data_IF_575102768793
#
_entry.id   IF_575102768793
#
_cell.length_a   1.000
_cell.length_b   1.000
_cell.length_c   1.000
_cell.angle_alpha   90.00
_cell.angle_beta   90.00
_cell.angle_gamma   90.00
#
_symmetry.space_group_name_H-M   'P 1'
#
loop_
_entity.id
_entity.type
_entity.pdbx_description
1 polymer ?
#
# COMPACT_ATOMS: atom_id res chain seq x y z
N UNK A 1 12.65 -11.71 53.94
CA UNK A 1 12.68 -12.77 52.90
C UNK A 1 12.44 -11.96 51.46
N UNK A 2 14.07 -12.56 50.70
CA UNK A 2 13.77 -11.52 49.70
C UNK A 2 13.16 -12.27 48.12
N UNK A 3 12.55 -11.80 47.61
CA UNK A 3 11.77 -12.35 46.49
C UNK A 3 12.36 -11.95 45.16
N UNK A 4 13.20 -13.04 44.26
CA UNK A 4 14.06 -13.00 43.63
C UNK A 4 12.99 -12.84 41.99
N UNK A 5 13.86 -11.37 41.38
CA UNK A 5 12.83 -11.06 40.42
C UNK A 5 13.88 -12.52 38.92
N UNK A 6 13.28 -13.35 38.63
CA UNK A 6 13.48 -14.47 37.32
C UNK A 6 13.45 -13.08 36.29
N UNK A 7 14.81 -13.28 35.48
CA UNK A 7 15.20 -12.92 34.65
C UNK A 7 14.19 -13.41 33.13
N UNK A 8 13.18 -12.46 32.81
CA UNK A 8 12.60 -12.96 32.02
C UNK A 8 13.66 -13.41 30.62
N UNK A 9 14.07 -14.19 29.96
CA UNK A 9 15.29 -14.62 29.11
C UNK A 9 14.18 -13.83 27.85
N UNK A 10 15.52 -13.13 27.25
CA UNK A 10 15.03 -12.47 25.89
C UNK A 10 15.12 -13.73 24.82
N UNK A 11 13.36 -14.07 24.62
CA UNK A 11 12.97 -14.82 23.53
C UNK A 11 13.52 -14.49 21.88
N UNK A 12 14.12 -15.62 21.53
CA UNK A 12 15.20 -15.38 20.26
C UNK A 12 14.01 -15.37 19.20
N UNK A 13 13.81 -13.70 18.91
CA UNK A 13 13.05 -13.42 17.75
C UNK A 13 13.06 -14.44 16.48
N UNK A 14 12.01 -15.07 16.20
CA UNK A 14 11.26 -16.28 15.06
C UNK A 14 12.23 -15.97 14.05
N UNK A 15 12.17 -17.21 13.38
CA UNK A 15 13.51 -17.34 12.35
C UNK A 15 12.68 -16.44 10.84
N UNK A 16 13.28 -15.66 10.43
CA UNK A 16 12.93 -14.89 9.42
C UNK A 16 12.19 -15.76 8.40
N UNK A 17 11.10 -15.12 8.04
CA UNK A 17 10.37 -16.21 6.73
C UNK A 17 11.39 -16.42 5.53
N UNK A 18 11.55 -17.53 4.75
CA UNK A 18 12.14 -17.94 3.82
C UNK A 18 12.59 -16.77 2.76
N UNK A 19 11.51 -15.80 1.94
CA UNK A 19 11.39 -14.92 1.49
C UNK A 19 11.97 -13.66 2.01
N UNK A 20 11.91 -13.54 3.36
CA UNK A 20 12.57 -12.38 3.82
C UNK A 20 13.81 -12.77 3.86
N UNK A 21 14.61 -13.62 3.70
CA UNK A 21 15.98 -14.13 3.62
C UNK A 21 16.62 -14.38 2.65
N UNK A 22 16.12 -14.12 1.63
CA UNK A 22 16.15 -14.43 -0.36
C UNK A 22 16.78 -13.10 -0.64
N UNK A 23 17.66 -12.81 -1.50
CA UNK A 23 18.04 -11.73 -1.83
C UNK A 23 16.76 -11.04 -2.83
N UNK A 24 16.05 -11.66 -3.15
CA UNK A 24 14.93 -11.45 -3.88
C UNK A 24 13.79 -10.81 -2.64
N UNK A 25 13.59 -11.30 -2.03
CA UNK A 25 13.04 -10.77 -0.33
C UNK A 25 13.64 -9.34 0.03
N UNK A 26 14.92 -9.24 0.18
CA UNK A 26 15.71 -8.67 0.78
C UNK A 26 15.23 -7.13 -0.31
N UNK A 27 15.64 -7.09 -1.71
CA UNK A 27 15.54 -6.15 -2.30
C UNK A 27 14.08 -5.42 -2.48
N UNK A 28 12.44 -6.29 -2.24
CA UNK A 28 11.58 -5.60 -2.25
C UNK A 28 11.66 -5.30 -0.71
N UNK A 29 12.04 -5.32 0.33
CA UNK A 29 12.31 -4.82 1.85
C UNK A 29 12.44 -3.37 1.82
N UNK A 30 13.71 -3.71 1.13
CA UNK A 30 14.65 -2.45 1.07
C UNK A 30 13.58 -1.12 0.45
N UNK A 31 13.22 -1.98 -1.09
CA UNK A 31 12.15 -1.13 -1.97
C UNK A 31 10.87 0.01 -1.00
N UNK A 32 10.62 -1.09 -0.20
CA UNK A 32 9.39 -0.60 0.54
C UNK A 32 9.85 0.36 1.50
N UNK A 33 10.98 0.26 2.27
CA UNK A 33 11.46 1.08 3.28
C UNK A 33 11.84 1.98 2.81
N UNK A 34 12.65 1.89 1.28
CA UNK A 34 12.47 3.52 1.19
C UNK A 34 11.78 4.58 -0.04
N UNK A 35 10.12 3.68 -0.04
CA UNK A 35 9.68 4.26 -0.68
C UNK A 35 9.00 5.73 0.27
N UNK A 36 8.54 6.70 -0.53
CA UNK A 36 8.17 8.09 -0.02
C UNK A 36 6.88 7.81 0.31
N UNK A 37 5.79 7.04 0.00
CA UNK A 37 4.73 6.84 0.30
C UNK A 37 4.69 6.45 1.78
N UNK A 38 5.14 4.98 2.01
CA UNK A 38 5.42 4.79 3.13
C UNK A 38 6.22 6.04 4.22
N UNK A 39 6.72 6.32 3.81
CA UNK A 39 7.68 7.89 4.90
C UNK A 39 6.25 8.71 5.03
N UNK A 40 5.31 9.07 4.43
CA UNK A 40 4.58 10.36 4.11
C UNK A 40 3.07 9.25 5.12
N UNK A 41 2.80 7.82 5.25
CA UNK A 41 1.87 7.32 5.85
C UNK A 41 2.21 7.14 7.52
N UNK A 42 3.80 7.08 7.45
CA UNK A 42 4.65 6.99 8.96
C UNK A 42 4.40 8.42 9.61
N UNK A 43 4.69 9.56 8.57
CA UNK A 43 5.17 10.57 9.47
C UNK A 43 3.23 11.05 9.37
N UNK A 44 2.42 11.11 9.15
CA UNK A 44 0.85 10.76 8.92
C UNK A 44 0.69 9.66 10.69
N UNK A 45 0.80 8.91 10.95
CA UNK A 45 1.05 8.03 12.39
C UNK A 45 1.74 8.95 13.06
N UNK A 46 2.48 9.29 13.00
CA UNK A 46 3.38 10.40 13.91
C UNK A 46 2.47 11.95 14.18
N UNK A 47 2.09 12.41 13.19
CA UNK A 47 0.98 13.24 13.62
C UNK A 47 -0.59 12.54 14.59
N UNK A 48 -0.56 11.67 14.53
CA UNK A 48 -2.00 11.06 14.95
C UNK A 48 -1.60 10.52 16.47
N UNK A 49 -0.50 10.34 16.54
CA UNK A 49 0.19 10.14 18.05
C UNK A 49 0.43 11.48 18.46
N UNK A 50 0.84 12.19 17.95
CA UNK A 50 1.09 14.14 18.87
C UNK A 50 -0.19 14.61 19.29
N UNK A 51 -1.68 14.26 18.44
CA UNK A 51 -2.56 14.54 18.52
C UNK A 51 -3.03 13.75 19.51
N UNK A 52 -2.84 12.49 20.20
CA UNK A 52 -3.28 11.90 21.00
C UNK A 52 -2.54 12.13 22.36
N UNK A 53 -1.03 12.37 22.31
CA UNK A 53 -0.52 13.14 23.34
C UNK A 53 -1.08 14.38 23.92
N UNK A 54 -1.48 15.50 23.39
CA UNK A 54 -2.37 16.20 23.44
C UNK A 54 -3.72 16.14 23.72
N UNK A 55 -4.49 15.10 23.54
CA UNK A 55 -5.49 15.02 24.20
C UNK A 55 -5.32 14.74 26.01
N UNK A 56 -4.25 13.38 25.80
CA UNK A 56 -3.43 13.38 27.38
C UNK A 56 -3.66 14.39 28.01
N UNK A 57 -3.18 15.88 27.40
CA UNK A 57 -2.49 17.17 28.17
C UNK A 57 -3.93 17.73 29.02
N UNK A 58 -5.05 17.57 28.14
CA UNK A 58 -6.81 18.09 29.06
C UNK A 58 -6.37 17.29 30.31
N UNK A 59 -6.21 16.09 30.79
CA UNK A 59 -5.85 15.69 32.27
C UNK A 59 -4.26 16.21 32.89
N UNK A 60 -3.91 16.59 32.10
CA UNK A 60 -2.40 17.32 33.15
C UNK A 60 -3.12 18.99 33.47
N UNK A 61 -2.40 19.73 34.96
CA UNK A 61 -2.67 20.85 35.01
C UNK A 61 -2.07 21.61 33.61
N UNK A 62 -3.02 22.64 33.81
CA UNK A 62 -2.26 24.01 32.43
C UNK A 62 -2.02 25.05 33.63
N UNK A 63 -0.29 25.53 32.76
CA UNK A 63 0.22 26.84 33.24
C UNK A 63 0.00 27.90 31.93
N UNK A 64 -0.65 28.82 32.27
CA UNK A 64 -0.66 30.14 31.96
C UNK A 64 0.15 31.12 32.32
N UNK A 65 0.78 31.61 31.40
CA UNK A 65 1.52 33.17 32.44
C UNK A 65 0.90 34.40 30.57
N UNK A 66 0.35 35.48 31.44
CA UNK A 66 -0.36 36.09 30.90
C UNK A 66 -0.09 37.94 31.05
N UNK A 67 -0.70 39.09 30.46
CA UNK A 67 -0.54 39.93 31.18
C UNK A 67 -1.94 41.12 30.55
N UNK A 68 -2.91 41.29 31.28
CA UNK A 68 -3.99 42.15 30.61
C UNK A 68 -3.55 43.60 30.60
N UNK A 69 -4.20 44.34 29.65
CA UNK A 69 -3.98 45.49 29.92
C UNK A 69 -5.60 46.62 29.78
N UNK A 70 -5.99 46.66 30.68
CA UNK A 70 -6.77 47.77 30.93
C UNK A 70 -7.16 49.02 31.16
N UNK A 71 -7.81 49.84 30.07
CA UNK A 71 -8.00 51.31 29.90
C UNK A 71 -9.70 51.78 30.67
N UNK A 72 -9.86 52.13 31.79
CA UNK A 72 -10.39 52.45 32.26
C UNK A 72 -11.74 53.56 31.92
N UNK A 73 -10.73 54.90 31.10
CA UNK A 73 -11.28 56.02 30.75
C UNK A 73 -10.58 56.33 29.45
N UNK A 74 -11.18 57.05 28.45
CA UNK A 74 -10.72 56.87 27.48
C UNK A 74 -9.88 58.33 27.24
N UNK A 75 -9.70 59.14 28.55
CA UNK A 75 -8.53 60.52 28.33
C UNK A 75 -7.28 59.97 29.28
N UNK A 76 -7.01 58.67 29.76
CA UNK A 76 -6.00 58.11 30.56
C UNK A 76 -5.03 57.92 29.30
N UNK A 77 -4.06 58.14 28.85
CA UNK A 77 -2.68 57.40 27.95
C UNK A 77 -2.31 56.73 29.14
N UNK A 78 -2.50 56.29 29.84
CA UNK A 78 -1.75 54.63 30.65
C UNK A 78 -3.01 53.73 31.02
N UNK A 79 -2.21 52.51 30.25
CA UNK A 79 -3.45 51.53 30.57
C UNK A 79 -2.56 50.81 31.45
N UNK A 80 -3.58 50.71 33.15
CA UNK A 80 -2.49 49.57 33.72
C UNK A 80 -2.28 48.02 33.45
N UNK A 81 -1.39 47.14 33.48
CA UNK A 81 -0.51 46.03 32.76
C UNK A 81 -0.41 45.28 34.18
N UNK A 82 -0.91 44.90 34.46
CA UNK A 82 -1.49 43.16 35.38
C UNK A 82 -1.03 42.32 34.64
N UNK A 83 0.46 41.92 34.98
CA UNK A 83 1.11 40.33 34.91
C UNK A 83 0.03 39.31 36.06
N UNK A 84 -0.50 37.91 35.23
CA UNK A 84 -1.12 37.14 36.04
C UNK A 84 -0.21 35.70 35.37
N UNK A 85 -0.33 34.78 36.74
CA UNK A 85 -0.05 33.18 36.17
C UNK A 85 -1.36 32.53 36.55
N UNK A 86 -1.56 31.62 35.93
CA UNK A 86 -2.74 30.75 36.43
C UNK A 86 -2.35 29.12 35.92
N UNK A 87 -2.81 28.48 36.93
CA UNK A 87 -2.22 27.16 36.97
C UNK A 87 -3.88 26.49 36.68
N UNK A 88 -4.57 26.11 35.68
CA UNK A 88 -6.01 25.26 36.01
C UNK A 88 -6.07 23.46 35.79
N UNK A 89 -6.50 23.41 36.20
CA UNK A 89 -7.22 21.57 36.52
C UNK A 89 -8.21 21.06 35.51
N UNK A 90 -8.91 20.20 35.30
CA UNK A 90 -10.16 19.91 34.68
C UNK A 90 -9.89 19.21 35.55
N UNK A 91 -11.44 19.07 36.43
CA UNK A 91 -12.05 18.32 37.76
C UNK A 91 -13.24 17.00 36.58
N UNK A 92 -13.98 17.89 36.14
CA UNK A 92 -15.36 17.11 35.45
C UNK A 92 -15.67 17.71 34.71
N UNK A 93 -16.14 16.89 33.63
CA UNK A 93 -16.68 17.61 32.23
C UNK A 93 -17.80 16.35 31.65
N UNK A 94 -17.74 15.91 32.80
CA UNK A 94 -19.04 14.76 31.66
C UNK A 94 -18.27 13.46 30.95
N UNK A 95 -17.50 13.40 31.26
CA UNK A 95 -16.23 12.31 30.46
C UNK A 95 -16.09 13.33 29.05
N UNK A 96 -16.29 14.54 28.54
CA UNK A 96 -16.04 14.72 27.32
C UNK A 96 -14.20 14.42 27.11
N UNK A 97 -13.04 14.55 27.52
CA UNK A 97 -11.87 14.87 27.69
C UNK A 97 -11.57 12.99 27.43
N UNK A 98 -12.05 12.73 28.44
CA UNK A 98 -12.08 11.00 28.11
C UNK A 98 -12.72 10.29 26.76
N UNK A 99 -13.03 10.79 26.31
CA UNK A 99 -13.92 10.51 24.70
C UNK A 99 -13.29 11.01 23.83
N UNK A 100 -13.07 12.32 23.81
CA UNK A 100 -11.95 12.87 23.00
C UNK A 100 -10.74 12.16 22.94
N UNK A 101 -9.90 11.41 23.67
CA UNK A 101 -8.69 10.80 24.21
C UNK A 101 -8.82 9.49 23.48
N UNK A 102 -10.17 8.95 23.73
CA UNK A 102 -10.54 7.55 22.83
C UNK A 102 -10.77 7.66 21.52
N UNK A 103 -11.61 8.64 21.30
CA UNK A 103 -11.47 8.71 19.83
C UNK A 103 -9.76 9.24 19.09
N UNK A 104 -9.03 9.78 20.00
CA UNK A 104 -7.93 10.07 19.51
C UNK A 104 -6.90 8.64 19.28
N UNK A 105 -7.43 8.01 20.04
CA UNK A 105 -6.60 6.40 20.21
C UNK A 105 -7.13 5.73 19.43
N UNK A 106 -8.09 6.16 18.72
CA UNK A 106 -8.92 4.86 17.99
C UNK A 106 -8.10 5.65 16.36
N UNK A 107 -7.88 7.13 16.18
CA UNK A 107 -7.50 7.21 15.27
C UNK A 107 -5.98 7.19 14.84
N UNK A 108 -5.26 7.19 15.59
CA UNK A 108 -3.72 5.85 15.88
C UNK A 108 -3.80 4.77 15.18
N UNK A 109 -4.94 4.04 15.57
CA UNK A 109 -4.86 2.73 15.34
C UNK A 109 -5.60 3.02 13.82
N UNK A 110 -6.78 3.85 13.47
CA UNK A 110 -6.11 4.07 11.65
C UNK A 110 -5.33 4.16 11.18
N UNK A 111 -4.46 5.01 11.65
CA UNK A 111 -3.47 5.52 10.70
C UNK A 111 -2.03 4.44 10.98
N UNK A 112 -2.18 3.74 11.74
CA UNK A 112 -1.33 2.20 11.78
C UNK A 112 -2.23 1.45 10.93
N UNK A 113 -3.42 1.12 10.79
CA UNK A 113 -3.52 0.35 9.49
C UNK A 113 -3.60 1.55 7.73
N UNK A 114 -3.50 2.38 8.26
CA UNK A 114 -3.23 3.00 6.80
C UNK A 114 -1.88 3.13 6.17
N UNK A 115 -0.78 2.96 7.42
CA UNK A 115 0.69 2.83 7.23
C UNK A 115 0.73 0.86 6.52
N UNK A 116 0.03 0.30 7.18
CA UNK A 116 -0.27 -1.39 6.35
C UNK A 116 -0.42 -1.34 5.23
N UNK A 117 -1.66 -0.72 5.03
CA UNK A 117 -2.42 -0.79 3.43
C UNK A 117 -1.24 -0.32 2.77
N UNK A 118 -0.80 1.04 2.64
CA UNK A 118 0.18 1.29 2.22
C UNK A 118 1.60 0.31 1.77
N UNK A 119 2.39 0.37 2.68
CA UNK A 119 3.26 -0.74 2.56
C UNK A 119 3.28 -1.74 2.02
N UNK A 120 2.06 -2.41 2.33
CA UNK A 120 1.45 -3.52 1.42
C UNK A 120 0.95 -3.73 0.51
N UNK A 121 0.52 -2.67 -0.35
CA UNK A 121 0.95 -1.67 -1.68
C UNK A 121 1.90 -1.67 -2.58
N UNK A 122 2.85 -0.75 -1.65
CA UNK A 122 3.72 -0.80 -2.47
C UNK A 122 4.84 -1.75 -2.39
N UNK A 123 4.94 -3.03 -1.71
CA UNK A 123 5.07 -4.08 -1.60
C UNK A 123 4.98 -4.88 -2.98
N UNK A 124 3.86 -4.77 -3.40
CA UNK A 124 3.19 -5.39 -4.47
C UNK A 124 3.67 -4.97 -6.01
N UNK A 125 3.64 -3.48 -5.85
CA UNK A 125 3.97 -2.82 -7.01
C UNK A 125 5.51 -2.54 -7.20
N UNK A 126 6.39 -3.00 -5.91
CA UNK A 126 7.95 -3.06 -6.32
C UNK A 126 7.96 -4.66 -6.35
N UNK A 127 7.44 -5.37 -6.10
CA UNK A 127 7.19 -6.98 -7.05
C UNK A 127 6.70 -7.05 -8.02
N UNK A 128 5.75 -6.46 -8.64
CA UNK A 128 4.94 -6.37 -9.85
C UNK A 128 6.35 -5.69 -11.05
N UNK A 129 6.90 -4.44 -10.58
CA UNK A 129 7.84 -3.72 -11.27
C UNK A 129 9.46 -4.44 -11.58
N UNK A 130 9.23 -5.30 -10.67
CA UNK A 130 10.79 -6.34 -10.24
C UNK A 130 10.80 -7.41 -11.58
N UNK A 131 9.39 -8.11 -11.68
CA UNK A 131 8.63 -9.23 -12.01
C UNK A 131 8.82 -8.73 -13.67
N UNK A 132 8.25 -7.74 -14.17
CA UNK A 132 8.06 -6.81 -15.30
C UNK A 132 9.16 -6.66 -15.92
N UNK A 133 10.36 -6.39 -15.51
CA UNK A 133 11.80 -6.13 -16.20
C UNK A 133 12.02 -7.72 -16.49
N UNK A 134 11.85 -8.71 -15.91
CA UNK A 134 12.38 -10.10 -16.71
C UNK A 134 11.59 -10.46 -17.36
N UNK A 135 10.17 -10.70 -17.30
CA UNK A 135 9.65 -10.41 -18.56
C UNK A 135 10.00 -9.84 -19.32
N UNK A 136 10.09 -8.42 -19.48
CA UNK A 136 10.66 -7.82 -20.53
C UNK A 136 12.11 -7.91 -21.07
N UNK A 137 13.12 -8.77 -20.30
CA UNK A 137 14.31 -9.62 -20.89
C UNK A 137 13.94 -10.47 -22.04
N UNK A 138 12.62 -11.34 -21.61
CA UNK A 138 12.66 -12.59 -22.12
C UNK A 138 11.84 -12.14 -23.32
N UNK A 139 10.88 -11.24 -23.31
CA UNK A 139 10.32 -10.94 -24.35
C UNK A 139 11.74 -10.24 -25.58
N UNK A 140 12.32 -9.20 -25.31
CA UNK A 140 13.77 -8.82 -25.61
C UNK A 140 14.61 -10.03 -25.96
N UNK A 141 14.73 -11.01 -25.36
CA UNK A 141 15.44 -12.12 -26.46
C UNK A 141 14.59 -13.28 -27.38
N UNK A 142 13.24 -13.21 -26.79
CA UNK A 142 12.36 -13.86 -27.80
C UNK A 142 12.89 -13.29 -29.23
N UNK A 143 12.02 -11.79 -29.28
CA UNK A 143 12.44 -10.90 -30.49
C UNK A 143 13.75 -10.99 -31.39
N UNK A 144 14.74 -10.95 -30.67
CA UNK A 144 16.04 -11.12 -31.49
C UNK A 144 16.43 -12.55 -31.88
N UNK A 145 15.79 -13.25 -31.05
CA UNK A 145 15.83 -14.72 -31.95
C UNK A 145 15.12 -14.86 -32.91
N UNK A 146 14.07 -14.04 -33.20
CA UNK A 146 13.10 -14.91 -34.19
C UNK A 146 13.50 -13.53 -35.43
N UNK A 147 13.98 -12.20 -35.18
CA UNK A 147 15.20 -11.43 -36.03
C UNK A 147 15.81 -12.29 -37.12
N UNK A 148 16.31 -13.19 -35.94
CA UNK A 148 17.81 -14.51 -36.31
C UNK A 148 17.34 -15.36 -37.26
N UNK A 149 16.08 -15.97 -36.90
CA UNK A 149 15.32 -16.88 -37.83
C UNK A 149 14.97 -15.84 -39.16
N UNK A 150 14.41 -15.16 -39.23
CA UNK A 150 13.89 -14.22 -40.47
C UNK A 150 15.15 -14.03 -41.09
N UNK A 151 16.39 -13.55 -40.64
CA UNK A 151 17.45 -13.20 -41.60
C UNK A 151 17.87 -14.62 -42.36
N UNK A 152 18.16 -15.65 -41.54
CA UNK A 152 18.38 -16.69 -42.04
C UNK A 152 17.44 -17.54 -42.85
N UNK A 153 16.01 -17.16 -42.49
CA UNK A 153 14.86 -17.70 -43.71
C UNK A 153 15.52 -16.69 -45.28
N UNK A 154 15.53 -15.38 -45.13
CA UNK A 154 15.47 -14.76 -46.51
C UNK A 154 17.05 -15.38 -47.03
N UNK A 155 18.09 -15.22 -46.43
CA UNK A 155 18.97 -15.77 -47.27
C UNK A 155 18.90 -16.91 -47.79
N UNK A 156 18.51 -18.34 -47.17
CA UNK A 156 18.05 -19.54 -47.93
C UNK A 156 17.10 -19.31 -49.23
N UNK A 157 16.14 -18.28 -49.27
CA UNK A 157 15.02 -18.39 -50.04
C UNK A 157 15.81 -17.23 -51.04
N UNK A 158 16.74 -16.15 -50.94
CA UNK A 158 17.71 -15.63 -51.40
C UNK A 158 18.20 -16.36 -52.80
N UNK A 159 19.00 -17.21 -51.92
CA UNK A 159 19.86 -18.61 -52.80
C UNK A 159 19.38 -19.15 -53.54
N UNK A 160 18.00 -19.82 -53.21
CA UNK A 160 16.61 -20.44 -54.02
C UNK A 160 16.25 -19.94 -55.04
N UNK A 161 16.50 -18.62 -55.30
CA UNK A 161 15.55 -18.21 -56.58
C UNK A 161 16.92 -17.58 -57.26
N UNK A 162 18.24 -17.22 -56.75
CA UNK A 162 18.90 -17.08 -57.36
C UNK A 162 19.89 -18.03 -57.89
N UNK A 163 19.37 -19.56 -57.33
CA UNK A 163 19.44 -21.14 -58.16
C UNK A 163 18.16 -21.03 -59.25
N UNK A 164 17.11 -20.57 -59.31
CA UNK A 164 15.98 -20.51 -60.52
C UNK A 164 15.11 -21.62 -59.66
N UNK A 165 15.15 -21.71 -58.05
CA UNK A 165 13.91 -22.54 -57.72
C UNK A 165 13.43 -21.98 -56.95
N UNK A 166 13.64 -20.87 -56.88
CA UNK A 166 12.31 -19.96 -55.88
C UNK A 166 11.82 -18.83 -56.92
N UNK A 167 10.82 -17.93 -56.19
CA UNK A 167 10.09 -16.64 -56.74
C UNK A 167 10.44 -15.83 -56.24
N UNK A 168 10.73 -14.24 -57.22
CA UNK A 168 11.23 -13.39 -56.26
C UNK A 168 9.93 -12.76 -55.11
N UNK A 169 8.71 -13.25 -55.55
CA UNK A 169 7.50 -12.98 -54.73
C UNK A 169 7.83 -13.58 -53.18
N UNK A 170 8.44 -14.53 -52.86
CA UNK A 170 9.20 -14.94 -51.92
C UNK A 170 10.01 -13.96 -50.96
N UNK A 171 10.95 -13.98 -52.14
CA UNK A 171 12.08 -12.68 -51.49
C UNK A 171 11.08 -11.50 -50.90
N UNK A 172 10.42 -11.14 -51.59
CA UNK A 172 9.86 -9.98 -51.04
C UNK A 172 9.01 -10.10 -50.00
N UNK A 173 8.21 -11.35 -50.12
CA UNK A 173 7.70 -11.57 -48.59
C UNK A 173 8.50 -11.39 -47.67
N UNK A 174 9.01 -12.19 -47.69
CA UNK A 174 10.52 -12.83 -46.49
C UNK A 174 11.23 -11.23 -46.13
N UNK A 175 11.40 -10.51 -47.07
CA UNK A 175 12.12 -8.79 -46.67
C UNK A 175 10.73 -8.40 -45.85
N UNK A 176 10.02 -8.26 -45.94
CA UNK A 176 8.53 -8.00 -45.25
C UNK A 176 8.36 -8.25 -43.93
N UNK A 177 8.29 -9.95 -43.98
CA UNK A 177 8.40 -10.23 -42.57
C UNK A 177 9.97 -9.99 -41.95
N UNK A 178 11.02 -10.04 -42.31
CA UNK A 178 11.96 -9.44 -41.47
C UNK A 178 12.07 -8.19 -40.89
N UNK A 179 11.39 -7.39 -41.79
CA UNK A 179 11.26 -5.79 -41.40
C UNK A 179 10.06 -5.81 -40.16
N UNK A 180 9.21 -6.37 -40.15
CA UNK A 180 8.20 -6.75 -39.08
C UNK A 180 8.94 -7.24 -37.37
N UNK A 181 9.72 -8.18 -38.08
CA UNK A 181 10.67 -8.54 -37.15
C UNK A 181 11.79 -7.76 -36.36
N UNK A 182 12.24 -7.04 -36.88
CA UNK A 182 12.88 -5.95 -36.50
C UNK A 182 12.29 -4.84 -35.37
N UNK A 183 11.05 -4.12 -36.31
CA UNK A 183 10.48 -3.46 -35.81
C UNK A 183 9.45 -4.22 -34.32
N UNK A 184 9.45 -5.42 -34.11
CA UNK A 184 8.87 -6.28 -32.69
C UNK A 184 10.16 -6.12 -32.28
N UNK A 185 11.58 -6.13 -32.36
CA UNK A 185 12.66 -6.20 -31.74
C UNK A 185 12.65 -4.43 -31.44
N UNK A 186 12.59 -3.87 -31.90
CA UNK A 186 12.80 -2.11 -31.38
C UNK A 186 11.53 -1.76 -30.49
N UNK A 187 10.69 -2.43 -30.80
CA UNK A 187 9.18 -2.43 -29.52
C UNK A 187 9.27 -2.86 -28.09
N UNK A 188 9.87 -4.58 -28.10
CA UNK A 188 10.63 -4.82 -27.18
C UNK A 188 11.76 -4.36 -26.06
N UNK A 189 12.90 -3.37 -26.93
CA UNK A 189 13.80 -2.66 -26.41
C UNK A 189 13.03 -1.44 -25.90
N UNK A 190 12.02 -1.16 -26.22
CA UNK A 190 11.47 0.43 -25.86
C UNK A 190 10.75 0.12 -24.86
N UNK A 191 9.80 -1.24 -24.56
CA UNK A 191 9.30 -1.70 -23.60
C UNK A 191 10.44 -2.17 -22.20
N UNK A 192 11.25 -2.85 -22.38
CA UNK A 192 12.08 -3.47 -21.36
C UNK A 192 13.15 -1.61 -20.88
N UNK A 193 13.31 -0.60 -21.91
CA UNK A 193 13.51 0.78 -21.01
C UNK A 193 12.80 1.66 -20.52
N UNK A 194 11.42 1.06 -20.46
CA UNK A 194 10.69 1.62 -19.86
C UNK A 194 10.12 0.91 -18.36
N UNK A 195 10.02 -0.76 -18.10
CA UNK A 195 10.02 -1.40 -17.67
C UNK A 195 11.68 -1.10 -16.36
N UNK A 196 12.48 -0.72 -17.23
CA UNK A 196 14.09 -0.33 -16.09
C UNK A 196 13.58 1.07 -15.40
N UNK A 197 13.05 2.04 -16.14
CA UNK A 197 12.79 3.41 -15.73
C UNK A 197 11.41 3.12 -14.51
N UNK A 198 10.55 2.13 -14.72
CA UNK A 198 9.76 1.50 -13.13
C UNK A 198 10.01 1.69 -11.95
N UNK A 199 11.24 0.10 -12.50
CA UNK A 199 12.22 -0.40 -11.54
C UNK A 199 13.05 0.30 -10.97
N UNK A 200 13.61 1.52 -11.39
CA UNK A 200 14.12 2.62 -10.71
C UNK A 200 13.43 3.56 -9.30
N UNK A 201 11.87 3.71 -10.31
CA UNK A 201 11.19 4.35 -9.45
C UNK A 201 11.43 3.62 -7.88
N UNK A 202 10.79 2.52 -7.86
CA UNK A 202 11.00 1.37 -6.81
C UNK A 202 12.81 1.32 -5.87
N UNK A 203 13.33 1.11 -6.71
CA UNK A 203 14.54 0.36 -6.44
C UNK A 203 15.94 1.71 -6.07
N UNK A 204 15.40 2.73 -6.66
CA UNK A 204 16.14 4.03 -6.91
C UNK A 204 17.76 3.84 -7.45
N UNK A 205 17.84 2.36 -8.22
CA UNK A 205 19.00 1.83 -9.38
C UNK A 205 18.31 1.26 -10.18
N UNK A 206 19.65 1.38 -11.45
CA UNK A 206 18.73 0.17 -12.28
C UNK A 206 18.95 -0.80 -12.43
N UNK A 207 18.42 -1.94 -12.81
CA UNK A 207 18.27 -3.04 -12.82
C UNK A 207 19.64 -3.94 -13.15
N UNK A 208 20.58 -4.57 -12.50
CA UNK A 208 21.26 -5.64 -12.44
C UNK A 208 21.22 -6.93 -12.62
N UNK A 209 21.80 -8.01 -12.30
CA UNK A 209 21.67 -9.24 -12.56
C UNK A 209 20.23 -9.33 -11.29
N UNK A 210 19.27 -9.28 -11.86
CA UNK A 210 18.08 -9.98 -10.80
C UNK A 210 18.06 -11.33 -10.38
N UNK A 211 18.02 -11.88 -8.89
CA UNK A 211 17.66 -12.99 -8.23
C UNK A 211 16.51 -13.57 -8.88
N UNK A 212 15.97 -14.88 -9.31
CA UNK A 212 14.59 -15.36 -9.48
C UNK A 212 13.81 -15.18 -8.66
N UNK A 213 12.90 -14.61 -8.49
CA UNK A 213 11.23 -14.15 -8.08
C UNK A 213 10.76 -15.77 -7.27
N UNK A 214 10.96 -15.42 -5.43
CA UNK A 214 10.36 -17.07 -4.89
C UNK A 214 8.94 -16.79 -5.42
N UNK A 215 8.11 -18.11 -5.18
CA UNK A 215 6.84 -18.03 -5.82
C UNK A 215 5.92 -17.97 -4.12
N UNK A 216 4.81 -16.95 -4.07
CA UNK A 216 4.19 -16.83 -2.74
C UNK A 216 3.36 -18.00 -2.22
N UNK A 217 3.33 -18.27 -0.75
CA UNK A 217 3.21 -19.60 -0.25
C UNK A 217 1.57 -19.21 -0.59
N UNK A 218 0.84 -20.70 -0.56
CA UNK A 218 -0.55 -20.50 -0.61
C UNK A 218 -1.18 -19.72 1.03
N UNK A 219 -2.42 -19.03 0.95
CA UNK A 219 -3.05 -18.67 1.82
C UNK A 219 -4.08 -19.97 2.55
N UNK A 220 -3.42 -20.44 3.75
CA UNK A 220 -3.86 -21.20 4.74
C UNK A 220 -5.22 -21.03 5.51
N UNK A 221 -5.82 -19.44 5.37
CA UNK A 221 -6.58 -19.16 6.37
C UNK A 221 -8.12 -19.17 5.87
N UNK A 222 -9.34 -19.53 6.37
CA UNK A 222 -10.66 -19.67 6.55
C UNK A 222 -11.03 -17.70 5.46
N UNK A 223 -11.82 -17.92 4.14
CA UNK A 223 -12.28 -16.88 4.17
C UNK A 223 -12.49 -15.61 4.63
N UNK A 224 -13.52 -15.90 6.18
CA UNK A 224 -13.78 -15.46 6.78
C UNK A 224 -12.81 -14.40 7.48
N UNK A 225 -11.79 -15.63 7.72
CA UNK A 225 -10.61 -14.61 8.50
C UNK A 225 -9.54 -13.74 7.91
N UNK A 226 -9.61 -14.07 6.79
CA UNK A 226 -8.95 -13.32 5.46
C UNK A 226 -9.95 -11.83 5.32
N UNK A 227 -11.13 -11.98 5.14
CA UNK A 227 -12.11 -10.66 5.09
C UNK A 227 -11.75 -10.01 6.26
N UNK A 228 -11.83 -10.05 8.06
CA UNK A 228 -11.58 -9.56 9.27
C UNK A 228 -10.29 -9.28 9.02
N UNK A 229 -9.24 -9.67 9.01
CA UNK A 229 -8.09 -9.95 9.82
C UNK A 229 -7.27 -8.42 8.19
N UNK A 230 -8.06 -8.37 7.04
CA UNK A 230 -7.19 -7.47 6.01
C UNK A 230 -6.85 -6.38 6.99
N UNK A 231 -6.27 -5.02 6.47
CA UNK A 231 -5.98 -3.99 7.05
C UNK A 231 -6.78 -3.10 6.91
N UNK A 232 -7.61 -3.24 5.79
CA UNK A 232 -8.49 -2.16 5.47
C UNK A 232 -9.68 -2.53 6.38
N UNK A 233 -10.15 -3.40 6.64
CA UNK A 233 -11.28 -4.31 7.77
C UNK A 233 -10.88 -3.37 8.81
N UNK A 234 -9.85 -3.77 9.52
CA UNK A 234 -9.05 -3.14 10.81
C UNK A 234 -9.02 -1.79 10.88
N UNK A 235 -8.67 -0.99 9.72
CA UNK A 235 -8.74 0.48 9.56
C UNK A 235 -10.21 0.95 9.51
N UNK A 236 -10.81 0.56 9.13
CA UNK A 236 -12.67 0.63 8.94
C UNK A 236 -13.04 0.20 10.57
N UNK A 237 -12.83 -0.49 10.97
CA UNK A 237 -12.94 -0.55 12.27
C UNK A 237 -12.67 0.35 13.65
N UNK A 238 -11.49 0.79 13.71
CA UNK A 238 -10.94 1.86 14.28
C UNK A 238 -11.63 3.35 14.18
N UNK A 239 -11.79 3.44 12.43
CA UNK A 239 -12.70 4.28 12.84
C UNK A 239 -13.97 4.80 13.07
N UNK A 240 -14.59 3.51 13.03
CA UNK A 240 -16.11 3.28 13.36
C UNK A 240 -16.28 3.78 14.99
N UNK A 241 -14.85 3.48 15.68
CA UNK A 241 -14.55 3.46 17.07
C UNK A 241 -14.61 4.91 17.19
N UNK A 242 -13.31 5.73 16.48
CA UNK A 242 -13.24 6.87 16.32
C UNK A 242 -14.74 8.05 16.57
N UNK A 243 -15.42 7.08 15.58
CA UNK A 243 -16.73 7.50 15.55
C UNK A 243 -17.74 8.10 16.61
N UNK A 244 -17.88 6.80 17.22
CA UNK A 244 -18.78 6.24 18.49
C UNK A 244 -17.67 7.07 19.50
N UNK A 245 -16.74 7.43 19.51
CA UNK A 245 -16.36 7.82 20.56
C UNK A 245 -16.23 9.86 20.59
N UNK A 246 -16.57 10.29 19.28
CA UNK A 246 -16.84 11.43 19.27
C UNK A 246 -18.54 11.65 19.27
N UNK A 247 -19.26 10.92 18.68
CA UNK A 247 -20.44 10.93 19.40
C UNK A 247 -20.65 11.32 20.94
N UNK A 248 -20.48 10.02 21.40
CA UNK A 248 -19.99 10.05 23.08
C UNK A 248 -19.94 11.35 23.65
N UNK A 249 -18.33 11.72 23.03
CA UNK A 249 -18.14 13.22 23.62
C UNK A 249 -18.93 14.32 22.99
N UNK A 250 -19.71 14.55 22.56
CA UNK A 250 -20.93 15.57 21.95
C UNK A 250 -22.05 15.50 22.91
N UNK A 251 -22.32 13.43 23.17
CA UNK A 251 -23.18 13.97 24.14
C UNK A 251 -22.37 14.58 26.05
N UNK A 252 -21.43 13.90 26.45
CA UNK A 252 -21.01 14.27 27.06
C UNK A 252 -20.82 15.82 27.60
N UNK A 253 -20.72 16.63 26.41
CA UNK A 253 -20.65 18.21 26.52
C UNK A 253 -21.61 18.61 27.02
N UNK A 254 -22.91 17.79 27.12
CA UNK A 254 -24.73 18.50 27.55
C UNK A 254 -23.89 18.32 29.24
N UNK A 255 -22.93 17.73 29.77
CA UNK A 255 -22.71 18.09 31.31
C UNK A 255 -22.32 19.68 31.78
N UNK A 256 -22.19 20.24 33.03
CA UNK A 256 -21.92 20.85 33.36
C UNK A 256 -20.05 20.73 33.46
N UNK A 257 -19.21 21.46 32.97
CA UNK A 257 -18.09 21.44 33.46
C UNK A 257 -17.13 21.92 34.50
N UNK A 258 -16.75 21.62 35.22
CA UNK A 258 -15.92 21.53 37.00
C UNK A 258 -14.28 22.30 36.54
N UNK A 259 -13.75 23.18 36.94
CA UNK A 259 -12.38 23.30 36.83
C UNK A 259 -11.91 24.33 38.28
N UNK A 260 -10.78 23.77 38.51
CA UNK A 260 -10.28 24.18 39.77
C UNK A 260 -8.61 25.18 38.77
N UNK A 261 -9.18 26.44 39.94
CA UNK A 261 -7.74 27.06 39.11
C UNK A 261 -7.12 27.76 40.03
N UNK A 262 -6.06 27.41 40.44
CA UNK A 262 -4.88 28.59 41.36
C UNK A 262 -4.47 29.95 40.80
N UNK A 263 -4.53 31.35 41.42
CA UNK A 263 -3.74 32.14 40.60
C UNK A 263 -3.10 33.54 41.24
N UNK A 264 -2.02 34.61 40.62
CA UNK A 264 -1.60 34.84 41.19
C UNK A 264 -1.25 36.07 40.39
N UNK A 265 -2.13 37.44 40.55
CA UNK A 265 -1.63 38.51 39.96
C UNK A 265 -0.96 39.96 40.41
N UNK A 266 -0.90 40.45 39.81
CA UNK A 266 -0.84 41.63 40.27
C UNK A 266 -2.28 42.64 40.52
N UNK A 267 -2.50 43.25 41.35
CA UNK A 267 -3.26 44.50 41.29
C UNK A 267 -3.22 46.15 40.65
N UNK A 268 -4.38 47.44 40.75
CA UNK A 268 -3.82 47.87 40.70
C UNK A 268 -3.17 48.97 41.03
N UNK A 269 -3.19 48.85 42.65
CA UNK A 269 -2.27 49.33 43.28
C UNK A 269 -1.00 48.60 43.67
N UNK A 270 -0.28 47.64 42.56
CA UNK A 270 0.66 47.12 42.30
C UNK A 270 1.07 45.95 44.13
N UNK A 271 0.00 45.50 44.55
CA UNK A 271 -0.06 44.10 45.29
C UNK A 271 -0.41 43.12 44.90
N UNK A 272 0.24 42.20 45.28
CA UNK A 272 0.35 40.86 45.21
C UNK A 272 -1.09 39.78 45.40
N UNK A 273 -2.16 39.48 44.43
CA UNK A 273 -3.42 38.95 44.73
C UNK A 273 -3.01 37.59 44.46
N UNK A 274 -3.44 36.76 45.20
CA UNK A 274 -3.24 34.94 45.00
C UNK A 274 -4.68 34.15 45.42
N UNK A 275 -4.97 33.42 44.76
CA UNK A 275 -6.31 32.68 45.36
C UNK A 275 -6.49 31.38 44.06
N UNK A 276 -7.40 30.63 44.81
CA UNK A 276 -8.05 29.25 44.26
C UNK A 276 -9.34 29.64 44.02
N UNK A 277 -9.49 29.58 42.18
CA UNK A 277 -11.19 29.25 41.89
C UNK A 277 -11.71 27.59 41.75
N UNK A 278 -12.45 27.95 42.20
CA UNK A 278 -13.48 26.70 41.53
C UNK A 278 -14.83 27.22 40.77
N UNK A 279 -14.52 26.69 39.36
CA UNK A 279 -15.72 27.19 38.26
C UNK A 279 -16.25 26.00 38.04
N UNK A 280 -17.36 26.29 38.24
CA UNK A 280 -18.79 25.11 37.39
C UNK A 280 -19.23 26.25 36.36
N UNK A 281 -19.05 25.59 35.13
CA UNK A 281 -19.55 26.12 34.24
C UNK A 281 -20.84 25.08 32.94
N UNK A 282 -22.08 25.51 32.81
CA UNK A 282 -23.15 25.07 32.21
C UNK A 282 -23.45 25.64 31.63
N UNK A 283 -23.66 25.38 30.14
CA UNK A 283 -24.32 26.38 29.21
C UNK A 283 -25.19 26.03 28.53
N UNK A 284 -26.59 26.53 28.53
CA UNK A 284 -27.84 26.38 28.39
C UNK A 284 -28.05 25.95 26.69
N UNK A 285 -28.37 24.68 25.80
CA UNK A 285 -28.28 25.35 24.66
C UNK A 285 -29.83 25.69 23.65
N UNK A 286 -29.53 27.22 24.23
CA UNK A 286 -30.60 27.97 23.36
C UNK A 286 -30.60 28.16 22.10
N UNK A 287 -29.88 27.90 21.38
CA UNK A 287 -29.29 28.04 19.97
C UNK A 287 -29.38 27.02 19.47
N UNK A 288 -29.84 25.60 19.89
CA UNK A 288 -29.58 24.23 19.63
C UNK A 288 -28.44 23.73 18.44
N UNK A 289 -27.20 24.73 18.74
CA UNK A 289 -26.36 24.28 18.17
C UNK A 289 -25.44 23.04 18.82
N UNK A 290 -25.70 23.03 20.02
CA UNK A 290 -25.19 21.31 20.76
C UNK A 290 -26.21 20.26 20.41
N UNK A 291 -27.35 20.25 19.98
CA UNK A 291 -28.40 19.26 19.51
C UNK A 291 -27.81 18.85 18.09
N UNK A 292 -27.44 20.28 17.32
CA UNK A 292 -27.38 20.10 16.00
C UNK A 292 -25.53 19.08 15.88
N UNK A 293 -24.25 19.32 16.95
CA UNK A 293 -23.37 18.81 16.66
C UNK A 293 -23.74 17.10 17.27
N UNK A 294 -24.65 16.77 18.17
CA UNK A 294 -24.73 15.72 18.31
C UNK A 294 -25.61 14.83 17.27
N UNK A 295 -26.46 15.75 16.60
CA UNK A 295 -26.99 14.95 15.63
C UNK A 295 -25.77 14.93 14.51
N UNK A 296 -25.19 15.80 14.28
CA UNK A 296 -23.77 15.61 13.29
C UNK A 296 -23.01 14.31 13.59
N UNK A 297 -22.70 14.37 14.94
CA UNK A 297 -21.70 13.00 15.39
C UNK A 297 -22.13 11.76 15.13
N UNK A 298 -23.78 12.16 15.24
CA UNK A 298 -24.80 10.49 15.07
C UNK A 298 -24.56 9.87 13.74
N UNK A 299 -24.60 10.98 12.74
CA UNK A 299 -25.15 10.90 11.47
C UNK A 299 -23.02 10.25 11.00
N UNK A 300 -23.00 10.97 11.72
CA UNK A 300 -20.95 9.96 11.47
C UNK A 300 -20.66 8.92 11.46
N UNK A 301 -20.93 8.36 12.92
CA UNK A 301 -21.53 6.80 13.31
C UNK A 301 -22.59 5.55 12.46
N UNK A 302 -23.21 6.39 12.22
CA UNK A 302 -24.25 5.35 10.25
C UNK A 302 -23.15 5.47 9.41
N UNK A 303 -22.73 6.95 9.12
CA UNK A 303 -21.98 7.00 7.79
C UNK A 303 -20.93 5.91 8.29
N UNK A 304 -19.91 5.92 9.21
CA UNK A 304 -18.39 4.51 9.71
C UNK A 304 -19.18 3.57 9.28
N UNK A 305 -20.72 3.44 10.24
CA UNK A 305 -21.01 1.88 10.16
C UNK A 305 -21.14 1.47 8.23
N UNK A 306 -21.83 2.10 7.26
CA UNK A 306 -21.89 2.02 6.29
C UNK A 306 -20.58 1.91 5.02
N UNK A 307 -19.41 2.65 5.72
CA UNK A 307 -18.36 2.67 5.47
C UNK A 307 -17.91 1.50 5.52
N UNK A 308 -17.61 0.54 6.93
CA UNK A 308 -17.13 -0.83 7.14
C UNK A 308 -17.69 -1.56 6.66
N UNK A 309 -19.14 -1.25 6.21
CA UNK A 309 -20.13 -2.37 5.72
C UNK A 309 -19.94 -3.17 4.18
N UNK A 310 -19.06 -1.56 3.70
CA UNK A 310 -18.98 -1.39 2.11
C UNK A 310 -17.72 -2.09 2.07
N UNK A 311 -16.60 -1.88 2.93
CA UNK A 311 -15.11 -2.55 2.93
C UNK A 311 -15.05 -3.96 2.68
N UNK A 312 -16.05 -4.49 3.63
CA UNK A 312 -16.24 -5.92 4.18
C UNK A 312 -16.29 -6.38 2.69
N UNK A 313 -17.58 -5.56 1.87
CA UNK A 313 -17.91 -6.27 0.92
C UNK A 313 -16.97 -6.08 -0.88
N UNK A 314 -15.86 -5.24 -0.56
CA UNK A 314 -15.31 -4.78 -1.72
C UNK A 314 -14.10 -5.62 -1.25
N UNK A 315 -13.37 -6.37 -0.35
CA UNK A 315 -12.71 -7.41 0.44
C UNK A 315 -13.01 -8.53 0.06
N UNK A 316 -14.46 -8.83 -0.15
CA UNK A 316 -14.83 -10.03 0.11
C UNK A 316 -15.18 -10.70 -1.23
N UNK A 317 -15.59 -9.06 -2.45
CA UNK A 317 -15.35 -9.43 -3.77
C UNK A 317 -13.98 -9.38 -4.18
N UNK A 318 -12.88 -9.04 -3.62
CA UNK A 318 -11.88 -9.10 -4.28
C UNK A 318 -11.39 -10.65 -3.77
N UNK A 319 -11.37 -11.35 -2.81
CA UNK A 319 -10.88 -12.32 -2.61
C UNK A 319 -11.67 -12.99 -3.24
N UNK A 320 -12.60 -13.03 -4.16
CA UNK A 320 -13.25 -14.27 -4.74
C UNK A 320 -13.02 -13.67 -6.35
N UNK A 321 -12.45 -12.42 -6.87
CA UNK A 321 -11.84 -12.77 -8.11
C UNK A 321 -10.31 -13.08 -7.55
N UNK A 322 -9.47 -12.77 -6.58
CA UNK A 322 -8.01 -13.51 -6.84
C UNK A 322 -8.26 -15.29 -6.82
N UNK A 323 -9.42 -15.32 -6.24
CA UNK A 323 -9.15 -17.02 -6.12
C UNK A 323 -9.90 -17.52 -7.67
N UNK A 324 -10.76 -16.68 -7.90
CA UNK A 324 -11.44 -16.97 -9.59
C UNK A 324 -9.71 -17.16 -10.65
N UNK A 325 -9.23 -15.92 -10.16
CA UNK A 325 -7.47 -16.17 -10.93
C UNK A 325 -6.68 -16.91 -10.89
N UNK A 326 -6.86 -17.38 -9.79
CA UNK A 326 -5.85 -18.26 -9.03
C UNK A 326 -6.09 -19.74 -10.28
N UNK A 327 -7.24 -20.29 -9.62
CA UNK A 327 -7.69 -21.21 -10.66
C UNK A 327 -7.98 -21.00 -11.98
N UNK A 328 -8.16 -19.75 -12.64
CA UNK A 328 -7.79 -19.44 -14.29
C UNK A 328 -6.39 -19.61 -14.71
N UNK A 329 -5.76 -18.85 -13.72
CA UNK A 329 -4.16 -18.39 -13.80
C UNK A 329 -3.65 -20.74 -14.05
N UNK A 330 -3.97 -20.69 -13.15
CA UNK A 330 -3.07 -22.02 -13.07
C UNK A 330 -3.73 -23.28 -14.64
N UNK A 331 -4.61 -23.20 -14.96
CA UNK A 331 -5.52 -24.03 -16.31
C UNK A 331 -4.25 -23.09 -17.03
N UNK A 332 -4.52 -21.60 -17.61
CA UNK A 332 -3.96 -20.85 -18.52
C UNK A 332 -2.73 -20.94 -18.51
N UNK A 333 -2.04 -21.24 -17.55
CA UNK A 333 -0.19 -21.69 -17.50
C UNK A 333 -0.36 -22.85 -18.21
N UNK A 334 -0.97 -23.96 -17.93
CA UNK A 334 -0.98 -25.72 -18.41
C UNK A 334 -0.86 -25.32 -19.49
N UNK A 335 -1.86 -24.46 -20.42
CA UNK A 335 -2.20 -24.40 -21.72
C UNK A 335 -1.42 -23.76 -22.05
N UNK A 336 -0.64 -22.62 -21.95
CA UNK A 336 0.18 -21.68 -22.76
C UNK A 336 1.50 -22.76 -22.62
N UNK A 337 2.05 -23.81 -21.49
CA UNK A 337 3.69 -24.22 -21.92
C UNK A 337 2.94 -25.28 -22.89
N UNK A 338 1.95 -26.55 -22.76
CA UNK A 338 1.69 -26.86 -24.14
C UNK A 338 1.38 -26.64 -25.21
N UNK A 339 0.92 -25.14 -25.78
CA UNK A 339 1.13 -24.73 -26.66
C UNK A 339 2.26 -23.78 -27.79
N UNK A 340 3.38 -23.88 -26.11
CA UNK A 340 4.55 -24.09 -26.95
C UNK A 340 5.17 -24.70 -27.51
N UNK A 341 5.35 -25.66 -26.72
CA UNK A 341 5.76 -27.47 -27.28
C UNK A 341 5.41 -27.78 -28.44
N UNK A 342 3.92 -27.81 -28.53
CA UNK A 342 3.34 -27.91 -29.57
C UNK A 342 3.47 -27.05 -31.18
N UNK A 343 3.54 -25.60 -30.70
CA UNK A 343 4.43 -24.89 -31.63
C UNK A 343 5.23 -24.88 -32.45
N UNK A 344 6.64 -25.60 -31.73
CA UNK A 344 7.35 -25.66 -31.51
C UNK A 344 7.84 -27.05 -32.40
N UNK A 345 6.82 -27.97 -32.03
CA UNK A 345 6.99 -29.35 -33.23
C UNK A 345 6.56 -29.01 -34.31
N UNK A 346 5.48 -28.18 -34.58
CA UNK A 346 4.64 -27.22 -35.95
C UNK A 346 5.96 -26.58 -36.32
N UNK A 347 6.94 -26.07 -35.85
CA UNK A 347 7.60 -25.01 -36.68
C UNK A 347 8.54 -26.16 -37.16
N UNK A 348 9.62 -27.08 -36.02
CA UNK A 348 9.93 -28.07 -37.02
C UNK A 348 9.59 -29.16 -37.89
N UNK A 349 8.37 -29.22 -37.84
CA UNK A 349 7.93 -29.76 -38.96
C UNK A 349 7.81 -29.46 -40.00
N UNK A 350 7.38 -27.84 -40.09
CA UNK A 350 7.45 -26.96 -41.07
C UNK A 350 8.35 -26.88 -42.08
N UNK A 351 9.45 -26.57 -41.23
CA UNK A 351 11.10 -26.39 -41.84
C UNK A 351 11.57 -27.89 -42.55
N UNK A 352 11.68 -28.86 -42.05
CA UNK A 352 11.77 -29.94 -42.70
C UNK A 352 10.78 -30.22 -43.84
N UNK A 353 9.47 -30.22 -44.18
CA UNK A 353 9.09 -29.90 -44.97
C UNK A 353 9.69 -28.95 -45.92
N UNK A 354 9.64 -28.09 -45.92
CA UNK A 354 10.05 -26.98 -47.03
C UNK A 354 11.13 -27.31 -47.51
N UNK A 355 12.43 -27.75 -46.46
CA UNK A 355 13.27 -28.04 -47.58
C UNK A 355 13.32 -29.16 -48.22
N UNK A 356 12.34 -29.91 -48.27
CA UNK A 356 12.10 -31.33 -49.75
C UNK A 356 11.31 -30.50 -50.37
N UNK A 357 10.50 -29.36 -50.07
CA UNK A 357 9.62 -28.62 -51.32
C UNK A 357 7.99 -29.14 -51.52
N UNK A 358 7.72 -29.87 -50.02
CA UNK A 358 6.31 -29.86 -49.36
C UNK A 358 5.56 -29.32 -48.74
N UNK A 359 6.36 -27.84 -48.44
CA UNK A 359 5.14 -26.84 -47.72
C UNK A 359 5.60 -25.22 -48.31
N UNK A 360 4.92 -24.36 -48.83
CA UNK A 360 5.46 -23.15 -48.80
C UNK A 360 5.88 -22.13 -47.93
N UNK A 361 6.59 -21.05 -48.55
CA UNK A 361 7.42 -20.23 -47.42
C UNK A 361 6.31 -19.66 -46.20
N UNK A 362 4.76 -19.41 -46.75
CA UNK A 362 4.20 -18.99 -45.85
C UNK A 362 3.58 -19.97 -44.78
N UNK A 363 3.57 -20.67 -44.99
CA UNK A 363 3.20 -21.48 -43.98
C UNK A 363 4.67 -21.54 -42.52
N UNK A 364 5.30 -22.04 -43.21
CA UNK A 364 6.71 -22.06 -42.27
C UNK A 364 6.67 -20.28 -41.39
N UNK A 365 6.71 -19.23 -42.11
CA UNK A 365 6.50 -17.89 -41.44
C UNK A 365 5.26 -17.78 -40.43
N UNK A 366 4.07 -18.26 -41.02
CA UNK A 366 3.18 -18.54 -39.98
C UNK A 366 3.45 -19.13 -38.86
N UNK A 367 3.75 -20.47 -38.74
CA UNK A 367 4.38 -21.21 -38.17
C UNK A 367 4.84 -20.91 -36.66
N UNK A 368 6.26 -20.06 -37.65
CA UNK A 368 7.27 -18.89 -36.99
C UNK A 368 6.59 -18.08 -36.25
N UNK A 369 5.02 -17.18 -36.74
CA UNK A 369 4.75 -16.46 -35.92
C UNK A 369 4.01 -16.88 -34.63
N UNK A 370 2.93 -18.40 -34.94
CA UNK A 370 2.35 -18.75 -34.09
C UNK A 370 3.23 -19.13 -32.90
N UNK A 371 4.36 -19.70 -33.28
CA UNK A 371 5.94 -19.69 -32.14
C UNK A 371 6.13 -19.18 -30.94
N UNK A 372 6.14 -17.59 -31.65
CA UNK A 372 6.49 -16.41 -31.25
C UNK A 372 5.42 -15.67 -30.67
N UNK A 373 4.44 -15.99 -30.68
CA UNK A 373 3.52 -15.56 -29.81
C UNK A 373 2.84 -16.63 -28.88
N UNK A 374 2.76 -18.18 -28.75
CA UNK A 374 2.89 -19.20 -28.00
C UNK A 374 3.51 -18.67 -26.60
N UNK A 375 4.89 -18.17 -27.19
CA UNK A 375 6.10 -18.29 -25.86
C UNK A 375 5.51 -16.76 -25.15
N UNK A 376 5.70 -15.75 -25.95
CA UNK A 376 4.78 -14.74 -25.69
C UNK A 376 3.78 -14.60 -24.39
N UNK A 377 2.86 -15.72 -24.49
CA UNK A 377 2.19 -15.93 -23.68
C UNK A 377 1.81 -16.60 -22.84
N UNK A 378 3.10 -17.48 -22.84
CA UNK A 378 3.43 -18.08 -22.12
C UNK A 378 3.87 -17.20 -21.00
N UNK A 379 4.93 -16.30 -20.93
CA UNK A 379 5.63 -15.28 -19.86
C UNK A 379 4.35 -14.45 -19.25
N UNK A 380 3.40 -14.22 -20.10
CA UNK A 380 2.32 -13.56 -19.31
C UNK A 380 1.22 -14.65 -18.59
N UNK A 381 1.49 -15.46 -19.10
CA UNK A 381 0.44 -16.50 -18.15
C UNK A 381 1.51 -16.98 -16.64
N UNK A 382 3.00 -16.97 -16.95
CA UNK A 382 3.54 -16.80 -15.60
C UNK A 382 3.50 -15.93 -14.74
N UNK A 383 3.72 -14.01 -15.27
CA UNK A 383 3.16 -13.64 -14.46
C UNK A 383 2.20 -13.36 -13.96
N UNK A 384 1.08 -13.45 -14.43
CA UNK A 384 0.00 -13.03 -14.36
C UNK A 384 -0.23 -14.17 -13.10
N UNK A 385 -0.41 -15.53 -12.85
CA UNK A 385 -0.42 -16.29 -12.14
C UNK A 385 0.40 -16.35 -10.64
N UNK A 386 1.80 -15.77 -10.99
CA UNK A 386 3.17 -15.42 -10.28
C UNK A 386 2.25 -13.83 -9.09
N UNK A 387 1.87 -13.09 -9.75
CA UNK A 387 1.48 -11.93 -9.49
C UNK A 387 0.01 -11.91 -8.49
N UNK A 388 -0.94 -12.81 -9.22
CA UNK A 388 -2.00 -13.32 -8.54
C UNK A 388 -1.86 -13.79 -6.64
N UNK A 389 -0.75 -14.53 -7.14
CA UNK A 389 -0.50 -15.29 -5.24
C UNK A 389 -0.14 -14.21 -4.61
N UNK A 390 0.92 -12.97 -4.91
CA UNK A 390 1.43 -11.95 -3.86
C UNK A 390 -0.06 -10.72 -3.97
N UNK A 391 -0.70 -10.90 -5.02
CA UNK A 391 -1.95 -9.76 -4.61
C UNK A 391 -2.64 -10.57 -3.47
N UNK A 392 -3.22 -11.81 -3.37
CA UNK A 392 -3.89 -12.80 -2.20
C UNK A 392 -2.92 -12.62 -0.69
N UNK A 393 -1.96 -12.12 -1.09
CA UNK A 393 -1.28 -11.83 0.23
C UNK A 393 -1.12 -10.59 0.65
N UNK A 394 -1.30 -9.41 -0.60
CA UNK A 394 -1.34 -8.11 0.06
C UNK A 394 -2.06 -8.11 0.23
N UNK A 395 -3.61 -8.42 -0.15
CA UNK A 395 -4.96 -8.06 0.40
C UNK A 395 -5.33 -8.69 1.87
N UNK A 396 -4.26 -9.34 2.52
CA UNK A 396 -4.17 -10.02 3.94
C UNK A 396 -3.70 -9.16 4.81
N UNK A 397 -2.83 -8.53 4.43
CA UNK A 397 -1.26 -7.84 4.54
C UNK A 397 -0.16 -8.97 5.02
N UNK A 398 -0.23 -10.35 5.21
CA UNK A 398 0.69 -11.11 5.10
C UNK A 398 1.72 -11.10 4.37
N UNK A 399 1.86 -10.31 3.13
CA UNK A 399 3.12 -9.71 2.42
C UNK A 399 4.42 -9.16 3.14
N UNK A 400 3.58 -8.39 4.15
CA UNK A 400 4.52 -7.48 5.02
C UNK A 400 4.92 -9.03 5.97
N UNK A 401 5.09 -9.21 6.69
CA UNK A 401 5.16 -10.59 7.47
C UNK A 401 6.37 -11.26 6.77
N UNK A 402 5.86 -12.12 5.61
CA UNK A 402 6.42 -12.40 4.78
C UNK A 402 7.94 -11.90 4.52
N UNK A 403 7.78 -10.74 4.29
CA UNK A 403 8.90 -10.27 3.67
C UNK A 403 9.96 -8.92 5.17
N UNK A 404 9.11 -9.59 6.28
CA UNK A 404 9.91 -9.18 7.47
C UNK A 404 10.00 -7.53 7.53
N UNK A 405 8.93 -7.02 7.08
CA UNK A 405 8.81 -5.24 7.41
C UNK A 405 7.88 -5.80 9.04
N UNK A 406 8.47 -4.66 9.45
CA UNK A 406 8.29 -4.90 11.05
C UNK A 406 6.89 -4.11 10.85
N UNK A 407 5.94 -4.94 11.31
CA UNK A 407 4.47 -4.73 11.83
C UNK A 407 4.07 -4.88 13.26
N UNK A 408 5.19 -4.44 14.06
CA UNK A 408 5.68 -4.74 15.37
C UNK A 408 4.56 -3.69 16.15
N UNK A 409 4.58 -2.48 15.83
CA UNK A 409 3.48 -1.36 16.42
C UNK A 409 2.70 -2.07 15.82
N UNK A 410 1.73 -2.83 15.69
CA UNK A 410 0.28 -3.00 15.27
C UNK A 410 0.28 -4.06 16.66
N UNK A 411 1.07 -5.02 16.99
CA UNK A 411 0.91 -6.22 17.85
C UNK A 411 0.81 -5.35 19.41
N UNK A 412 1.59 -4.35 19.63
CA UNK A 412 1.60 -3.69 20.97
C UNK A 412 0.17 -3.01 21.17
N UNK A 413 -1.09 -2.66 20.56
CA UNK A 413 -1.69 -1.43 20.69
C UNK A 413 -3.27 -2.23 20.47
N UNK A 414 -3.30 -3.06 20.71
CA UNK A 414 -4.78 -3.68 20.61
C UNK A 414 -5.45 -4.30 22.39
#
# INVERSE_FOLDING_TARGET
>A
MSLSRGSIGAGASPPLPRLAQSAFGQQIRGAVEASPDLAQSTTRLEMSVANEDAAKGAFLPQLTVGANARSERVDSNIADVTPYLRISQLVYDGGAASNVLAATKARVLQSRGDRLQTAAAVALSAIEAYVVVLDRREFLEIAARNVSVHDQLLQQITERTDQGVGSNADVLTARSRMADARTRLADAKSQLDRANAQFREFFGTAPGALPSPIEAPELSRTDVQIVMDSPQVRRSDAFLLAAKAEYAAAVARRQPGVQVAAFANRDDDNDANYGIDLSLNYEIDSTGQRRAAIAAAEAQVKEAEFSRDSVIRDIRRELEFVRSDQQAGAIRLKAAQSAVEANADSVAAAREQFTIGRRSLIEILDSQRDYVNAQERLILAQRNFFLTNYAALSLTGDILDLLGVSTADWENGL
#
